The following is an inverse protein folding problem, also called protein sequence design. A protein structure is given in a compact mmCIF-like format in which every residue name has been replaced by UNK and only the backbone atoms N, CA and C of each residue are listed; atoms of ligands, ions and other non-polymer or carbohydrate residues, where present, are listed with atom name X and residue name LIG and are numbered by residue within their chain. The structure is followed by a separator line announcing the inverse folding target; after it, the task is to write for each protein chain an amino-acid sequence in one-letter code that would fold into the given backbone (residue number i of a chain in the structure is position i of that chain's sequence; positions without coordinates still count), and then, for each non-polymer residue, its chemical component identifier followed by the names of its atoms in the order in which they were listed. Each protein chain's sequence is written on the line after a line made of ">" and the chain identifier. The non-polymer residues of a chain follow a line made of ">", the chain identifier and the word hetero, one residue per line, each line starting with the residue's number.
data_IF_852202645106
#
_entry.id   IF_852202645106
#
_cell.length_a   1.000
_cell.length_b   1.000
_cell.length_c   1.000
_cell.angle_alpha   90.00
_cell.angle_beta   90.00
_cell.angle_gamma   90.00
#
_symmetry.space_group_name_H-M   'P 1'
#
loop_
_entity.id
_entity.type
_entity.pdbx_description
1 polymer ?
#
# COMPACT_ATOMS: atom_id res chain seq x y z
N UNK A 1 4.44 10.91 25.78
CA UNK A 1 4.59 10.62 24.12
C UNK A 1 3.16 10.04 23.41
N UNK A 2 2.56 10.73 22.23
CA UNK A 2 1.44 10.12 21.76
C UNK A 2 2.16 9.95 20.81
N UNK A 3 1.69 8.36 20.36
CA UNK A 3 2.22 7.90 18.91
C UNK A 3 1.18 8.20 17.83
N UNK A 4 0.92 8.39 16.80
CA UNK A 4 -0.56 7.97 15.71
C UNK A 4 0.00 7.25 14.40
N UNK A 5 -0.63 6.39 14.20
CA UNK A 5 -0.47 5.64 12.85
C UNK A 5 -1.08 6.44 11.77
N UNK A 6 -0.41 6.43 10.75
CA UNK A 6 -0.08 6.91 9.36
C UNK A 6 -1.34 6.25 8.48
N UNK A 7 -2.80 6.05 9.00
CA UNK A 7 -3.87 5.63 8.10
C UNK A 7 -4.22 6.43 7.46
N UNK A 8 -4.13 6.51 5.81
CA UNK A 8 -5.31 7.33 4.60
C UNK A 8 -5.79 6.29 4.26
N UNK A 9 -6.66 7.13 3.57
CA UNK A 9 -7.88 6.52 2.37
C UNK A 9 -6.68 6.36 1.15
N UNK A 10 -6.53 5.21 0.58
CA UNK A 10 -6.09 4.62 -0.57
C UNK A 10 -7.41 4.12 -2.03
N UNK A 11 -6.77 4.36 -3.16
CA UNK A 11 -7.26 3.53 -4.10
C UNK A 11 -6.55 2.16 -4.36
N UNK A 12 -6.81 1.09 -4.74
CA UNK A 12 -6.09 0.07 -4.85
C UNK A 12 -6.39 -0.07 -6.38
N UNK A 13 -5.62 -0.60 -7.16
CA UNK A 13 -5.58 -0.95 -8.56
C UNK A 13 -5.29 -2.28 -9.30
N UNK A 14 -6.32 -3.26 -9.65
CA UNK A 14 -5.49 -4.22 -10.73
C UNK A 14 -6.54 -4.37 -11.37
N UNK A 15 -5.74 -5.75 -12.28
CA UNK A 15 -6.53 -6.25 -13.45
C UNK A 15 -8.49 -6.21 -13.60
N UNK A 16 -9.05 -6.35 -12.44
CA UNK A 16 -10.43 -6.69 -12.73
C UNK A 16 -11.13 -5.14 -11.86
N UNK A 17 -10.57 -4.25 -11.78
CA UNK A 17 -10.98 -2.57 -11.36
C UNK A 17 -10.07 -1.72 -10.44
N UNK A 18 -10.81 -1.55 -9.54
CA UNK A 18 -10.45 -0.73 -8.47
C UNK A 18 -11.14 -0.65 -7.32
N UNK A 19 -10.48 -0.70 -5.81
CA UNK A 19 -11.05 -0.45 -4.64
C UNK A 19 -10.36 0.69 -3.72
N UNK A 20 -11.19 1.65 -3.30
CA UNK A 20 -10.79 2.41 -1.91
C UNK A 20 -10.77 1.69 -0.83
N UNK A 21 -9.72 1.96 -0.16
CA UNK A 21 -9.47 1.23 1.45
C UNK A 21 -8.98 1.97 2.08
N UNK A 22 -8.65 1.99 3.55
CA UNK A 22 -7.81 2.84 4.39
C UNK A 22 -6.19 1.84 4.30
N UNK A 23 -5.00 2.05 4.61
CA UNK A 23 -3.73 1.85 4.25
C UNK A 23 -3.16 2.57 5.51
N UNK A 24 -2.19 1.89 6.33
CA UNK A 24 -1.43 1.88 7.19
C UNK A 24 0.34 2.54 6.39
N UNK A 25 0.52 3.45 6.17
CA UNK A 25 1.95 4.13 5.42
C UNK A 25 3.19 3.50 6.35
N UNK A 26 3.79 2.38 6.41
CA UNK A 26 4.37 2.15 7.08
C UNK A 26 6.22 2.23 6.26
N UNK A 27 6.70 3.25 7.04
CA UNK A 27 8.50 3.55 6.69
C UNK A 27 9.16 2.25 7.20
N UNK A 28 8.80 1.32 7.80
CA UNK A 28 9.66 0.68 8.48
C UNK A 28 9.15 -0.84 8.02
N UNK A 29 8.28 -0.92 6.77
CA UNK A 29 8.11 -1.94 5.79
C UNK A 29 9.00 -2.04 4.62
N UNK A 30 9.79 -2.80 3.76
CA UNK A 30 10.08 -2.85 2.66
C UNK A 30 8.55 -3.59 1.63
N UNK A 31 7.92 -4.33 2.47
CA UNK A 31 6.79 -4.82 1.34
C UNK A 31 5.55 -4.51 1.30
N UNK A 32 4.66 -4.41 0.72
CA UNK A 32 2.83 -4.36 0.94
C UNK A 32 2.33 -5.59 1.17
N UNK A 33 1.78 -5.44 2.45
CA UNK A 33 0.84 -6.51 2.67
C UNK A 33 -0.56 -6.08 2.30
N UNK A 34 -1.28 -6.59 1.66
CA UNK A 34 -3.49 -6.49 1.51
C UNK A 34 -4.01 -7.52 1.78
N UNK A 35 -5.08 -7.19 2.18
CA UNK A 35 -6.07 -8.35 2.33
C UNK A 35 -6.30 -9.05 1.06
N UNK A 36 -6.49 -10.94 1.50
CA UNK A 36 -6.93 -11.50 0.38
C UNK A 36 -7.92 -11.19 -0.38
N UNK A 37 -9.30 -10.50 0.34
CA UNK A 37 -10.38 -10.44 -0.01
C UNK A 37 -10.24 -9.06 -1.30
N UNK A 38 -9.67 -8.00 -0.62
CA UNK A 38 -9.09 -6.44 -1.89
C UNK A 38 -8.15 -7.66 -2.70
N UNK A 39 -6.99 -8.23 -2.50
CA UNK A 39 -6.28 -8.96 -4.04
C UNK A 39 -7.76 -9.66 -5.03
N UNK A 40 -8.37 -9.90 -3.87
CA UNK A 40 -9.44 -11.24 -5.31
C UNK A 40 -10.35 -9.61 -5.89
N UNK A 41 -11.32 -9.19 -4.86
CA UNK A 41 -11.74 -7.94 -6.01
C UNK A 41 -11.59 -7.22 -6.58
N UNK A 42 -9.82 -6.80 -6.80
CA UNK A 42 -8.97 -6.18 -7.97
C UNK A 42 -8.60 -7.14 -8.82
N UNK A 43 -9.24 -8.12 -8.86
CA UNK A 43 -8.03 -9.23 -9.74
C UNK A 43 -6.56 -9.51 -9.66
N UNK A 44 -5.65 -9.36 -8.50
CA UNK A 44 -4.91 -9.19 -8.01
C UNK A 44 -3.85 -11.06 -7.85
N UNK A 45 -3.27 -11.43 -9.12
CA UNK A 45 -2.68 -12.55 -8.94
C UNK A 45 -1.17 -12.28 -8.74
N UNK A 46 -0.42 -13.09 -8.09
CA UNK A 46 0.97 -13.51 -7.91
C UNK A 46 1.27 -14.99 -7.62
N UNK A 47 2.41 -15.13 -7.64
CA UNK A 47 2.59 -16.04 -7.45
C UNK A 47 3.00 -16.84 -5.84
N UNK A 48 2.42 -17.90 -5.36
CA UNK A 48 2.62 -18.27 -3.97
C UNK A 48 3.64 -18.21 -3.39
N UNK A 49 4.39 -17.74 -2.38
CA UNK A 49 5.35 -17.37 -1.67
C UNK A 49 4.94 -17.34 -0.27
N UNK A 50 6.18 -18.10 0.39
CA UNK A 50 5.77 -18.44 1.65
C UNK A 50 6.36 -16.97 2.18
N UNK A 51 6.06 -16.06 3.00
CA UNK A 51 6.34 -14.97 4.03
C UNK A 51 6.14 -15.27 5.77
N UNK A 52 7.46 -15.20 6.35
CA UNK A 52 7.16 -15.00 7.17
C UNK A 52 7.59 -13.70 8.10
N UNK A 53 6.55 -13.00 8.85
CA UNK A 53 6.69 -11.70 9.47
C UNK A 53 7.30 -12.12 11.18
N UNK A 54 8.15 -11.37 11.30
CA UNK A 54 8.17 -11.15 12.99
C UNK A 54 7.99 -9.87 13.20
N UNK A 55 7.06 -9.74 14.41
CA UNK A 55 6.57 -8.56 15.07
C UNK A 55 7.59 -8.44 15.93
N UNK A 56 7.69 -6.78 16.35
CA UNK A 56 8.53 -6.20 17.64
C UNK A 56 8.62 -6.71 19.01
N UNK A 57 7.12 -7.61 19.20
CA UNK A 57 6.80 -8.20 20.44
C UNK A 57 7.74 -9.75 20.36
N UNK A 58 8.05 -9.76 19.90
CA UNK A 58 9.04 -11.62 19.29
C UNK A 58 7.90 -12.30 18.63
N UNK A 59 6.75 -12.48 18.40
CA UNK A 59 5.66 -13.00 17.14
C UNK A 59 6.24 -13.13 16.13
N UNK A 60 5.71 -14.32 15.67
CA UNK A 60 6.33 -14.55 14.42
C UNK A 60 4.77 -15.50 14.10
N UNK A 61 4.73 -15.24 12.44
CA UNK A 61 3.70 -15.43 11.86
C UNK A 61 4.36 -16.36 10.49
N UNK A 62 3.93 -17.61 9.83
CA UNK A 62 4.50 -18.29 8.60
C UNK A 62 3.35 -18.27 7.75
N UNK A 63 3.23 -17.53 6.54
CA UNK A 63 2.19 -17.77 5.98
C UNK A 63 2.09 -18.03 4.64
N UNK A 64 1.10 -19.01 3.57
CA UNK A 64 1.60 -18.41 2.21
C UNK A 64 1.34 -16.93 1.39
N UNK A 65 1.36 -16.54 0.88
CA UNK A 65 1.20 -15.31 0.38
C UNK A 65 1.01 -15.16 -1.18
N UNK A 66 0.79 -14.28 -1.98
CA UNK A 66 0.78 -13.98 -3.24
C UNK A 66 1.64 -13.09 -3.36
N UNK A 67 2.97 -13.55 -3.84
CA UNK A 67 4.54 -12.55 -4.15
C UNK A 67 4.26 -12.09 -5.20
N UNK A 68 5.14 -10.86 -5.43
CA UNK A 68 5.15 -10.29 -7.07
C UNK A 68 3.72 -9.96 -7.38
N UNK A 69 3.09 -9.51 -6.72
CA UNK A 69 1.65 -8.80 -7.14
C UNK A 69 1.65 -7.42 -8.41
N UNK A 70 1.30 -7.78 -9.60
CA UNK A 70 1.55 -5.88 -9.69
C UNK A 70 0.26 -5.37 -10.06
N UNK A 71 0.51 -4.56 -8.82
CA UNK A 71 -0.32 -3.12 -8.44
C UNK A 71 0.11 -2.05 -9.50
N UNK A 72 -1.01 -1.82 -10.20
CA UNK A 72 -0.36 -0.12 -10.57
C UNK A 72 -0.14 0.96 -9.34
N UNK A 73 0.03 2.12 -9.37
CA UNK A 73 0.53 3.09 -8.70
C UNK A 73 -1.00 3.38 -8.00
N UNK A 74 -0.98 2.99 -6.41
CA UNK A 74 -1.77 2.94 -5.62
C UNK A 74 -1.96 5.35 -5.29
N UNK A 75 -3.28 5.72 -5.29
CA UNK A 75 -3.56 7.03 -5.20
C UNK A 75 -3.87 7.88 -4.02
N UNK A 76 -3.54 8.84 -3.36
CA UNK A 76 -3.57 9.32 -2.09
C UNK A 76 -4.68 10.38 -2.28
N UNK A 77 -5.72 11.20 -2.02
CA UNK A 77 -6.35 12.54 -1.99
C UNK A 77 -5.56 13.78 -1.81
N UNK A 78 -4.95 14.44 -2.36
CA UNK A 78 -4.16 15.78 -1.48
C UNK A 78 -4.82 16.35 -0.34
N UNK A 79 -6.05 16.48 -0.55
CA UNK A 79 -6.87 17.18 0.72
C UNK A 79 -6.67 16.51 2.10
N UNK A 80 -6.51 15.29 2.12
CA UNK A 80 -6.24 14.69 3.03
C UNK A 80 -5.19 14.45 3.66
N UNK A 81 -3.89 14.66 3.17
CA UNK A 81 -2.41 14.73 3.16
C UNK A 81 -2.30 16.09 3.77
N UNK A 82 -2.75 16.94 3.54
CA UNK A 82 -2.41 18.77 3.42
C UNK A 82 -3.75 18.68 4.77
N UNK A 83 -4.65 18.37 5.01
CA UNK A 83 -5.55 18.46 6.73
C UNK A 83 -4.54 17.87 7.70
N UNK A 84 -3.65 17.24 7.44
CA UNK A 84 -3.04 16.71 8.25
C UNK A 84 -1.61 17.38 8.52
N UNK A 85 -1.18 17.49 9.91
CA UNK A 85 0.69 18.29 10.00
C UNK A 85 1.33 17.03 10.33
N UNK A 86 0.88 15.41 10.85
CA UNK A 86 1.79 14.41 11.07
C UNK A 86 1.62 13.99 9.61
N UNK A 87 1.75 14.42 8.59
CA UNK A 87 1.70 13.42 7.17
C UNK A 87 2.67 14.08 6.21
N UNK A 88 3.34 15.45 6.79
CA UNK A 88 4.54 16.61 6.14
C UNK A 88 5.55 15.66 5.89
N UNK A 89 6.19 14.66 6.62
CA UNK A 89 7.44 14.24 6.20
C UNK A 89 7.40 13.17 5.07
N UNK A 90 6.23 12.88 4.93
CA UNK A 90 5.89 11.66 3.79
C UNK A 90 5.41 12.43 2.11
N UNK A 91 4.80 13.79 2.43
CA UNK A 91 3.74 14.57 0.84
C UNK A 91 4.40 14.65 0.58
N UNK A 92 5.63 14.45 0.15
CA UNK A 92 6.88 14.51 -1.33
C UNK A 92 6.74 12.89 -1.57
N UNK A 93 6.68 12.14 -1.20
CA UNK A 93 6.71 10.70 -1.23
C UNK A 93 5.41 9.90 -2.05
N UNK A 94 4.45 10.83 -1.88
CA UNK A 94 3.13 10.41 -2.14
C UNK A 94 2.69 10.59 -4.04
N UNK A 95 1.82 9.95 -4.02
CA UNK A 95 1.15 9.48 -5.98
C UNK A 95 -0.14 10.05 -5.38
N UNK A 96 -0.42 11.55 -6.14
CA UNK A 96 -1.91 11.92 -6.29
C UNK A 96 -2.88 11.76 -6.88
N UNK A 97 -4.14 11.92 -6.47
CA UNK A 97 -5.22 11.63 -7.21
C UNK A 97 -4.63 12.48 -9.03
N UNK A 98 -4.23 13.36 -8.94
CA UNK A 98 -3.93 14.24 -10.15
C UNK A 98 -3.11 13.44 -10.40
N UNK A 99 -2.09 13.15 -10.49
CA UNK A 99 -0.46 12.87 -10.94
C UNK A 99 -0.70 11.39 -11.95
N UNK A 100 -0.48 11.55 -13.02
CA UNK A 100 -0.31 10.30 -14.25
C UNK A 100 0.72 9.82 -14.33
N UNK A 101 0.47 8.65 -13.91
CA UNK A 101 1.62 7.30 -14.20
C UNK A 101 2.98 7.71 -15.13
N UNK A 102 4.11 8.28 -15.19
CA UNK A 102 4.85 8.03 -15.78
C UNK A 102 5.14 6.76 -16.31
N UNK A 103 4.96 6.52 -17.20
CA UNK A 103 5.67 4.99 -18.32
C UNK A 103 7.05 5.28 -18.01
N UNK A 104 7.66 4.81 -17.51
CA UNK A 104 9.18 4.63 -17.79
C UNK A 104 8.99 4.26 -19.27
N UNK A 105 9.55 5.17 -20.27
CA UNK A 105 10.01 4.61 -21.54
C UNK A 105 11.20 4.24 -22.10
N UNK A 106 11.48 3.59 -21.19
CA UNK A 106 12.70 2.82 -21.29
C UNK A 106 12.92 1.44 -21.77
N UNK A 107 13.11 1.81 -23.17
CA UNK A 107 13.30 0.24 -24.02
C UNK A 107 14.01 -0.89 -23.93
#
# INVERSE_FOLDING_TARGET
>A
MRAYLKIVPVELYGPEGSMKVHALLDEGSTVTLIDEQVANRIGAKGRRETLRVSSVGGNEITDENRGNLKLAPQRVERATVAACSHLTDIAENLIYDAAAPHLDRSG
#
